data_IF_551796848282
#
_entry.id   IF_551796848282
#
_cell.length_a   1.000
_cell.length_b   1.000
_cell.length_c   1.000
_cell.angle_alpha   90.00
_cell.angle_beta   90.00
_cell.angle_gamma   90.00
#
_symmetry.space_group_name_H-M   'P 1'
#
loop_
_entity.id
_entity.type
_entity.pdbx_description
1 polymer ?
#
# COMPACT_ATOMS: atom_id res chain seq x y z
N UNK A 1 0.44 -2.72 -10.10
CA UNK A 1 1.68 -1.73 -9.92
C UNK A 1 2.96 -2.17 -11.06
N UNK A 2 3.32 -1.04 -12.14
CA UNK A 2 4.14 -1.74 -12.96
C UNK A 2 5.18 -2.29 -12.65
N UNK A 3 6.09 -3.34 -12.77
CA UNK A 3 7.40 -3.79 -12.72
C UNK A 3 8.54 -2.81 -12.61
N UNK A 4 8.75 -2.04 -13.74
CA UNK A 4 10.04 -1.54 -13.74
C UNK A 4 9.47 -0.14 -14.53
N UNK A 5 9.51 -0.08 -15.67
CA UNK A 5 9.01 1.32 -16.53
C UNK A 5 8.02 1.39 -16.08
N UNK A 6 7.75 2.87 -15.84
CA UNK A 6 6.34 3.70 -15.18
C UNK A 6 6.23 3.55 -14.06
N UNK A 7 6.49 3.01 -13.19
CA UNK A 7 6.50 2.27 -11.55
C UNK A 7 6.46 3.88 -10.72
N UNK A 8 7.27 4.66 -10.88
CA UNK A 8 7.32 6.20 -10.04
C UNK A 8 6.25 7.32 -10.80
N UNK A 9 6.13 6.68 -11.84
CA UNK A 9 4.98 7.37 -12.60
C UNK A 9 3.44 7.23 -12.06
N UNK A 10 3.66 6.02 -12.00
CA UNK A 10 2.43 5.50 -11.24
C UNK A 10 2.56 6.01 -9.54
N UNK A 11 3.07 5.62 -9.02
CA UNK A 11 3.21 6.38 -7.60
C UNK A 11 2.97 7.58 -7.35
N UNK A 12 3.38 8.76 -8.12
CA UNK A 12 3.22 10.15 -8.15
C UNK A 12 1.41 10.52 -8.36
N UNK A 13 1.23 9.85 -9.74
CA UNK A 13 -0.69 9.45 -9.61
C UNK A 13 -1.09 9.29 -8.39
N UNK A 14 -0.88 8.01 -7.41
CA UNK A 14 -1.08 7.74 -6.43
C UNK A 14 -1.19 8.63 -6.01
N UNK A 15 -0.23 9.42 -5.42
CA UNK A 15 0.35 10.73 -4.58
C UNK A 15 -0.74 11.64 -4.26
N UNK A 16 -0.81 12.56 -5.82
CA UNK A 16 -1.40 13.27 -6.57
C UNK A 16 -3.06 12.70 -5.83
N UNK A 17 -3.57 11.98 -6.37
CA UNK A 17 -5.23 11.28 -6.06
C UNK A 17 -5.38 11.44 -4.49
N UNK A 18 -4.49 11.01 -3.66
CA UNK A 18 -4.88 10.75 -2.02
C UNK A 18 -4.54 11.86 -1.42
N UNK A 19 -3.68 13.03 -1.99
CA UNK A 19 -3.43 14.13 -1.64
C UNK A 19 -5.20 15.00 -1.03
N UNK A 20 -5.48 15.26 0.01
CA UNK A 20 -6.87 15.99 0.46
C UNK A 20 -6.87 17.14 0.32
N UNK A 21 -5.88 18.03 -0.55
CA UNK A 21 -5.72 19.27 -0.97
C UNK A 21 -6.17 19.23 -2.55
N UNK A 22 -6.58 17.76 -3.23
CA UNK A 22 -6.49 18.33 -4.19
C UNK A 22 -7.73 18.63 -4.70
N UNK A 23 -8.15 19.41 -6.35
CA UNK A 23 -9.31 19.98 -6.15
C UNK A 23 -10.66 19.55 -6.32
N UNK A 24 -10.58 17.97 -6.23
CA UNK A 24 -11.66 17.14 -6.30
C UNK A 24 -11.81 16.54 -4.57
N UNK A 25 -10.91 16.75 -3.62
CA UNK A 25 -11.00 15.92 -2.82
C UNK A 25 -9.81 15.35 -2.72
N UNK A 26 -9.33 14.28 -1.31
CA UNK A 26 -8.62 13.20 -1.70
C UNK A 26 -9.52 11.91 -1.75
N UNK A 27 -8.84 11.26 -3.19
CA UNK A 27 -9.44 10.13 -3.63
C UNK A 27 -8.53 8.91 -3.20
N UNK A 28 -9.34 7.87 -2.65
CA UNK A 28 -8.66 6.66 -2.50
C UNK A 28 -8.56 5.74 -3.31
N UNK A 29 -7.22 4.58 -3.61
CA UNK A 29 -7.00 4.55 -4.16
C UNK A 29 -6.68 2.88 -4.26
N UNK A 30 -7.24 1.92 -4.94
CA UNK A 30 -6.67 0.40 -4.22
C UNK A 30 -6.27 -0.43 -5.93
N UNK A 31 -5.64 -1.10 -4.90
CA UNK A 31 -4.40 -1.74 -5.80
C UNK A 31 -3.85 -3.02 -5.37
N UNK A 32 -4.14 -3.97 -6.17
CA UNK A 32 -3.81 -5.39 -6.53
C UNK A 32 -1.57 -5.95 -5.98
N UNK A 33 -1.04 -6.03 -5.39
CA UNK A 33 0.42 -6.46 -5.21
C UNK A 33 0.73 -7.40 -5.10
N UNK A 34 2.29 -8.26 -5.33
CA UNK A 34 2.43 -9.41 -5.24
C UNK A 34 3.13 -9.43 -3.57
N UNK A 35 3.56 -10.72 -3.29
CA UNK A 35 4.07 -11.11 -1.29
C UNK A 35 5.67 -10.32 -2.03
N UNK A 36 5.90 -10.29 -3.10
CA UNK A 36 7.71 -10.24 -3.18
C UNK A 36 7.29 -8.39 -3.37
N UNK A 37 6.96 -7.89 -3.64
CA UNK A 37 6.75 -6.41 -4.41
C UNK A 37 6.23 -5.49 -3.33
N UNK A 38 5.38 -6.26 -2.36
CA UNK A 38 4.48 -5.44 -0.73
C UNK A 38 5.76 -4.76 -0.32
N UNK A 39 6.58 -4.95 0.41
CA UNK A 39 7.66 -4.15 1.24
C UNK A 39 8.18 -3.22 0.20
N UNK A 40 8.73 -3.44 -1.16
CA UNK A 40 9.30 -2.38 -1.79
C UNK A 40 8.25 -1.24 -2.03
N UNK A 41 6.47 -1.56 -1.99
CA UNK A 41 5.91 -0.51 -2.11
C UNK A 41 5.57 0.16 -0.80
N UNK A 42 5.80 -0.29 0.27
CA UNK A 42 5.72 0.09 1.69
C UNK A 42 6.57 1.55 1.28
N UNK A 43 7.95 0.83 1.60
CA UNK A 43 8.87 1.49 1.29
C UNK A 43 8.84 2.58 0.23
N UNK A 44 8.15 2.94 -0.76
CA UNK A 44 8.05 3.68 -1.65
C UNK A 44 6.63 4.62 -1.29
N UNK A 45 5.78 4.25 -0.60
CA UNK A 45 4.64 4.67 -0.41
C UNK A 45 4.84 5.50 0.88
N UNK A 46 5.77 5.45 2.16
CA UNK A 46 6.81 5.90 2.86
C UNK A 46 7.23 7.07 2.94
N UNK A 47 7.32 7.45 1.51
CA UNK A 47 8.15 9.08 1.28
C UNK A 47 7.45 9.71 0.57
N UNK A 48 5.97 9.40 0.86
CA UNK A 48 5.16 10.04 0.72
C UNK A 48 3.96 10.39 2.43
N UNK A 49 4.38 11.50 2.70
CA UNK A 49 4.19 11.74 3.78
C UNK A 49 2.73 12.20 3.80
N UNK A 50 1.78 11.63 4.95
CA UNK A 50 0.12 12.21 5.02
C UNK A 50 -0.62 11.02 4.43
N UNK A 51 0.00 9.96 3.67
CA UNK A 51 -1.29 8.93 3.57
C UNK A 51 -1.33 7.87 4.45
N UNK A 52 -3.10 6.94 4.55
CA UNK A 52 -3.21 6.09 5.42
C UNK A 52 -3.04 5.10 4.26
N UNK A 53 -2.33 3.50 5.04
CA UNK A 53 -2.33 2.04 4.26
C UNK A 53 -3.21 1.08 4.94
N UNK A 54 -4.36 0.59 4.29
CA UNK A 54 -4.65 -0.50 4.50
C UNK A 54 -4.54 -1.73 3.80
N UNK A 55 -4.08 -2.55 4.51
CA UNK A 55 -3.55 -3.92 3.75
C UNK A 55 -4.39 -5.11 4.11
N UNK A 56 -4.67 -5.32 3.13
CA UNK A 56 -5.93 -7.00 3.48
C UNK A 56 -4.98 -8.23 2.39
N UNK A 57 -4.72 -8.92 3.14
CA UNK A 57 -4.10 -9.80 2.85
C UNK A 57 -4.68 -11.32 2.79
N UNK A 58 -4.88 -12.38 2.24
CA UNK A 58 -5.67 -13.37 2.08
C UNK A 58 -6.92 -13.56 2.39
N UNK A 59 -7.88 -12.84 1.74
CA UNK A 59 -9.13 -12.37 2.21
C UNK A 59 -10.05 -13.64 1.94
N UNK A 60 -11.11 -14.02 2.79
CA UNK A 60 -11.54 -14.65 3.02
C UNK A 60 -11.25 -16.34 3.01
N UNK A 61 -10.39 -16.05 3.19
CA UNK A 61 -8.94 -17.64 4.23
C UNK A 61 -9.11 -17.59 6.09
N UNK A 62 -8.89 -18.65 5.99
CA UNK A 62 -8.92 -19.09 7.67
C UNK A 62 -7.70 -17.80 8.20
N UNK A 63 -6.63 -17.51 7.31
CA UNK A 63 -5.09 -16.69 8.08
C UNK A 63 -5.15 -15.37 7.08
N UNK A 64 -6.93 -15.02 7.36
CA UNK A 64 -6.58 -13.98 6.75
C UNK A 64 -6.62 -12.34 7.86
N UNK A 65 -5.76 -11.64 7.36
CA UNK A 65 -5.31 -10.51 8.10
C UNK A 65 -5.77 -8.93 7.56
N UNK A 66 -6.15 -8.00 7.81
CA UNK A 66 -6.60 -6.55 7.77
C UNK A 66 -5.46 -5.70 9.08
N UNK A 67 -4.44 -5.31 8.07
CA UNK A 67 -3.30 -3.91 9.14
C UNK A 67 -3.95 -2.43 8.74
N UNK A 68 -3.86 -1.19 9.11
CA UNK A 68 -4.17 0.11 8.97
C UNK A 68 -3.60 0.41 9.69
N UNK A 69 -2.64 1.46 8.96
CA UNK A 69 -1.54 2.64 9.49
C UNK A 69 -0.96 3.53 8.35
N UNK A 70 0.18 3.97 9.34
CA UNK A 70 0.88 4.96 8.28
C UNK A 70 1.69 3.84 7.51
N UNK A 71 2.28 4.31 6.23
CA UNK A 71 3.13 3.22 5.34
C UNK A 71 4.30 2.45 6.23
N UNK A 72 4.85 2.98 7.17
CA UNK A 72 6.19 3.05 7.90
C UNK A 72 5.51 1.94 9.11
N UNK A 73 4.63 2.16 9.81
CA UNK A 73 4.11 1.54 10.91
C UNK A 73 3.52 0.12 10.06
N UNK A 74 2.74 -0.12 9.06
CA UNK A 74 2.66 -1.23 8.12
C UNK A 74 3.87 -2.13 7.63
N UNK A 75 4.87 -1.47 7.46
CA UNK A 75 5.67 -1.94 6.79
C UNK A 75 6.82 -2.55 8.36
N UNK A 76 6.28 -1.89 8.84
CA UNK A 76 7.47 -2.41 10.43
C UNK A 76 6.65 -4.09 10.80
N UNK A 77 5.57 -3.20 10.78
CA UNK A 77 4.99 -4.93 10.79
C UNK A 77 5.26 -6.73 10.22
N UNK A 78 5.43 -5.85 9.01
CA UNK A 78 5.71 -7.21 8.00
C UNK A 78 7.32 -7.52 7.98
N UNK A 79 7.66 -6.70 8.54
CA UNK A 79 9.25 -6.46 8.47
C UNK A 79 9.48 -7.34 9.74
N UNK A 80 8.42 -7.08 11.22
CA UNK A 80 8.77 -8.02 12.38
C UNK A 80 8.01 -9.77 11.77
N UNK A 81 7.17 -9.72 11.40
CA UNK A 81 6.56 -10.71 10.87
C UNK A 81 6.80 -11.30 9.36
N UNK A 82 8.39 -11.56 9.18
CA UNK A 82 8.05 -11.86 7.56
C UNK A 82 7.53 -13.44 7.22
N UNK A 83 7.44 -13.91 7.38
CA UNK A 83 6.83 -15.10 7.63
C UNK A 83 5.24 -15.06 6.85
N UNK A 84 4.53 -14.14 7.14
CA UNK A 84 3.18 -13.61 6.87
C UNK A 84 3.12 -13.00 5.42
N UNK A 85 4.45 -11.93 4.91
CA UNK A 85 4.34 -12.17 3.54
C UNK A 85 4.61 -12.85 2.42
N UNK A 86 3.31 -13.77 2.33
CA UNK A 86 3.03 -14.70 1.28
C UNK A 86 1.51 -14.49 1.01
N UNK A 87 1.11 -15.23 -0.59
CA UNK A 87 -0.59 -14.37 -0.53
C UNK A 87 -0.66 -13.79 -1.15
N UNK A 88 -1.69 -13.47 -1.25
CA UNK A 88 -2.97 -12.16 -2.34
C UNK A 88 -2.50 -11.16 -0.98
N UNK A 89 -2.75 -9.47 -1.74
CA UNK A 89 -2.81 -8.73 -1.25
C UNK A 89 -3.53 -7.73 -1.46
N UNK A 90 -3.93 -6.95 -1.12
CA UNK A 90 -5.24 -5.54 -1.65
C UNK A 90 -4.76 -4.76 -0.73
N UNK A 91 -3.98 -3.44 -1.43
CA UNK A 91 -3.67 -2.64 -0.20
C UNK A 91 -4.25 -1.13 -0.87
N UNK A 92 -4.80 -0.42 -0.05
CA UNK A 92 -5.83 0.47 -0.14
C UNK A 92 -5.10 1.82 0.65
N UNK A 93 -5.19 2.79 -0.19
CA UNK A 93 -4.01 4.03 -0.15
C UNK A 93 -5.29 5.31 0.03
N UNK A 94 -5.34 5.55 1.23
CA UNK A 94 -6.42 6.79 1.45
C UNK A 94 -5.79 7.68 1.93
N UNK A 95 -6.80 9.25 1.65
CA UNK A 95 -6.07 10.51 2.25
C UNK A 95 -5.87 11.27 3.41
#
# INVERSE_FOLDING_TARGET
MPHKKGRQTALKKITAMVRKDSPQGGMPVVLYESPHRILKLLKELSLHDRARVTLARELTKIHEEVISGTPQEVLAHFVKHADTVKGEFVVIVTP
#
